data_IF_957188697696
#
_entry.id   IF_957188697696
#
_cell.length_a   1.000
_cell.length_b   1.000
_cell.length_c   1.000
_cell.angle_alpha   90.00
_cell.angle_beta   90.00
_cell.angle_gamma   90.00
#
_symmetry.space_group_name_H-M   'P 1'
#
loop_
_entity.id
_entity.type
_entity.pdbx_description
1 polymer ?
#
# COMPACT_ATOMS: atom_id res chain seq x y z
N UNK A 1 -6.89 15.38 -33.77
CA UNK A 1 -6.80 15.36 -32.12
C UNK A 1 -7.08 15.04 -31.21
N UNK A 2 -6.10 13.46 -31.39
CA UNK A 2 -7.18 13.11 -29.65
C UNK A 2 -5.61 13.13 -28.50
N UNK A 3 -5.28 13.67 -28.88
CA UNK A 3 -4.11 13.73 -27.16
C UNK A 3 -4.36 14.14 -26.22
N UNK A 4 -5.48 15.02 -25.62
CA UNK A 4 -5.91 15.27 -24.61
C UNK A 4 -6.71 14.17 -23.67
N UNK A 5 -7.37 12.78 -24.40
CA UNK A 5 -7.31 11.91 -23.21
C UNK A 5 -6.24 11.27 -23.23
N UNK A 6 -5.03 10.39 -23.81
CA UNK A 6 -3.73 9.97 -23.09
C UNK A 6 -3.14 10.05 -22.71
N UNK A 7 -3.25 11.37 -22.49
CA UNK A 7 -2.31 12.37 -21.07
C UNK A 7 -3.32 12.77 -19.72
N UNK A 8 -4.31 12.79 -19.38
CA UNK A 8 -5.37 12.94 -18.70
C UNK A 8 -5.45 11.17 -18.00
N UNK A 9 -5.55 10.29 -18.70
CA UNK A 9 -5.37 8.60 -18.07
C UNK A 9 -3.96 8.54 -17.80
N UNK A 10 -2.61 9.02 -18.33
CA UNK A 10 -1.17 9.03 -18.14
C UNK A 10 -1.20 9.76 -16.89
N UNK A 11 -1.31 10.95 -16.42
CA UNK A 11 -1.55 11.86 -14.84
C UNK A 11 -2.33 11.24 -13.77
N UNK A 12 -3.20 10.19 -14.12
CA UNK A 12 -4.00 10.05 -13.41
C UNK A 12 -3.52 9.09 -12.50
N UNK A 13 -3.89 9.06 -11.15
CA UNK A 13 -3.24 8.68 -9.67
C UNK A 13 -4.11 7.66 -9.54
N UNK A 14 -3.32 6.50 -9.89
CA UNK A 14 -3.98 4.50 -9.32
C UNK A 14 -4.85 4.67 -8.26
N UNK A 15 -5.65 4.10 -8.45
CA UNK A 15 -6.86 4.00 -7.36
C UNK A 15 -6.19 2.61 -6.23
N UNK A 16 -6.85 2.66 -5.19
CA UNK A 16 -6.69 1.87 -4.01
C UNK A 16 -7.06 -0.20 -4.92
N UNK A 17 -7.82 0.30 -5.88
CA UNK A 17 -8.32 -1.27 -6.34
C UNK A 17 -7.28 -1.04 -7.56
N UNK A 18 -6.67 -0.24 -8.11
CA UNK A 18 -5.47 -0.55 -9.22
C UNK A 18 -4.21 -0.97 -8.62
N UNK A 19 -3.96 -0.53 -7.58
CA UNK A 19 -3.10 -1.09 -6.42
C UNK A 19 -3.38 -2.47 -6.39
N UNK A 20 -4.17 -2.79 -5.65
CA UNK A 20 -4.92 -4.07 -5.35
C UNK A 20 -4.82 -5.45 -6.87
N UNK A 21 -5.11 -4.70 -7.58
CA UNK A 21 -4.90 -5.52 -9.05
C UNK A 21 -3.45 -5.75 -8.71
N UNK A 22 -2.30 -4.73 -9.08
CA UNK A 22 -0.97 -4.83 -9.33
C UNK A 22 -0.56 -5.89 -8.14
N UNK A 23 -1.14 -5.65 -6.79
CA UNK A 23 -0.53 -6.45 -5.51
C UNK A 23 -0.87 -7.92 -6.04
N UNK A 24 -1.86 -8.60 -6.91
CA UNK A 24 -2.71 -9.62 -7.19
C UNK A 24 -1.93 -9.76 -8.19
N UNK A 25 -1.30 -9.40 -9.54
CA UNK A 25 -0.56 -9.71 -10.82
C UNK A 25 1.01 -10.05 -10.18
N UNK A 26 1.69 -9.14 -8.94
CA UNK A 26 2.95 -9.27 -8.68
C UNK A 26 2.87 -11.05 -7.57
N UNK A 27 2.03 -11.31 -6.93
CA UNK A 27 1.91 -12.39 -5.86
C UNK A 27 1.36 -13.75 -6.84
N UNK A 28 0.69 -13.45 -8.07
CA UNK A 28 0.41 -14.72 -8.78
C UNK A 28 1.87 -14.94 -9.92
N UNK A 29 2.44 -14.11 -9.70
CA UNK A 29 4.09 -14.08 -10.83
C UNK A 29 4.82 -14.52 -10.16
N UNK A 30 4.62 -14.45 -8.75
CA UNK A 30 5.93 -14.82 -7.57
C UNK A 30 6.65 -13.62 -7.38
N UNK A 31 6.58 -12.58 -8.21
CA UNK A 31 7.45 -11.42 -8.15
C UNK A 31 7.03 -10.80 -6.69
N UNK A 32 6.27 -10.91 -6.20
CA UNK A 32 6.20 -9.95 -4.70
C UNK A 32 6.93 -10.56 -3.88
N UNK A 33 8.04 -9.83 -3.09
CA UNK A 33 8.81 -9.54 -2.31
C UNK A 33 7.90 -9.17 -0.82
N UNK A 34 9.01 -8.85 0.48
CA UNK A 34 8.49 -8.16 1.00
C UNK A 34 8.37 -6.81 1.19
N UNK A 35 9.65 -5.92 0.91
CA UNK A 35 9.35 -4.52 0.70
C UNK A 35 8.44 -4.23 0.06
N UNK A 36 8.05 -4.70 -1.17
CA UNK A 36 6.86 -4.47 -1.98
C UNK A 36 5.72 -4.69 -1.47
N UNK A 37 5.66 -6.03 -0.67
CA UNK A 37 3.97 -5.97 0.26
C UNK A 37 3.69 -5.04 0.71
N UNK A 38 4.95 -4.85 1.65
CA UNK A 38 5.06 -3.98 2.85
C UNK A 38 4.60 -2.35 2.41
N UNK A 39 5.48 -1.71 1.16
CA UNK A 39 5.44 -0.79 0.79
C UNK A 39 3.41 -0.56 0.05
N UNK A 40 3.32 -1.31 -1.01
CA UNK A 40 1.63 -1.69 -1.49
C UNK A 40 0.23 -1.33 -0.45
N UNK A 41 0.85 -2.32 0.51
CA UNK A 41 0.30 -2.44 1.57
C UNK A 41 -0.13 -1.06 2.25
N UNK A 42 0.98 -0.32 2.94
CA UNK A 42 0.82 0.44 3.34
C UNK A 42 0.06 2.06 2.62
N UNK A 43 0.31 2.16 1.22
CA UNK A 43 -0.57 2.84 0.44
C UNK A 43 -2.09 2.70 0.72
N UNK A 44 -2.61 1.12 0.16
CA UNK A 44 -3.84 1.04 0.08
C UNK A 44 -4.36 0.96 1.21
N UNK A 45 -3.87 0.83 2.78
CA UNK A 45 -4.32 0.77 3.47
C UNK A 45 -4.69 2.34 4.17
N UNK A 46 -3.56 2.97 3.81
CA UNK A 46 -4.01 4.68 4.23
C UNK A 46 -4.92 4.93 3.08
N UNK A 47 -5.22 4.94 2.13
CA UNK A 47 -6.16 4.89 0.94
C UNK A 47 -7.28 4.71 1.04
N UNK A 48 -7.63 3.74 1.65
CA UNK A 48 -8.87 2.70 2.41
C UNK A 48 -9.25 3.42 3.45
N UNK A 49 -8.54 4.02 4.58
CA UNK A 49 -8.91 4.60 5.64
C UNK A 49 -9.30 6.18 5.46
N UNK A 50 -9.19 6.49 4.34
CA UNK A 50 -9.59 7.82 4.07
C UNK A 50 -11.28 7.80 3.54
N UNK A 51 -11.67 8.80 3.95
CA UNK A 51 -14.03 8.78 3.97
C UNK A 51 -14.11 8.49 2.91
N UNK A 52 -13.43 9.10 1.38
CA UNK A 52 -13.91 9.12 -0.43
C UNK A 52 -13.91 7.75 -0.48
N UNK A 53 -13.17 6.66 -0.08
CA UNK A 53 -12.87 5.18 -0.39
C UNK A 53 -13.67 4.42 0.25
N UNK A 54 -14.97 4.71 0.86
CA UNK A 54 -15.55 3.49 1.78
C UNK A 54 -16.41 2.69 0.57
N UNK A 55 -15.78 1.97 -0.70
CA UNK A 55 -15.91 1.32 -1.51
C UNK A 55 -15.94 0.04 -0.51
N UNK A 56 -17.24 -0.48 0.14
CA UNK A 56 -16.84 -2.16 0.20
C UNK A 56 -16.52 -2.99 -0.21
N UNK A 57 -16.90 -3.07 -1.94
CA UNK A 57 -16.46 -4.14 -2.75
C UNK A 57 -14.64 -3.91 -2.60
N UNK A 58 -13.56 -2.91 -2.59
CA UNK A 58 -12.07 -2.52 -2.49
C UNK A 58 -11.80 -2.88 -1.49
N UNK A 59 -13.02 -2.58 -0.27
CA UNK A 59 -12.31 -3.25 1.52
C UNK A 59 -12.41 -4.51 1.32
N UNK A 60 -13.31 -5.01 0.58
CA UNK A 60 -13.69 -6.85 1.16
C UNK A 60 -12.21 -7.53 -0.16
N UNK A 61 -11.76 -6.73 -1.22
CA UNK A 61 -10.96 -7.11 -2.24
C UNK A 61 -9.74 -7.12 -1.10
N UNK A 62 -9.47 -6.32 -0.38
CA UNK A 62 -8.03 -5.87 0.82
C UNK A 62 -8.07 -6.85 1.82
N UNK A 63 -9.25 -7.25 2.38
CA UNK A 63 -9.30 -8.33 3.34
C UNK A 63 -8.75 -10.02 2.36
N UNK A 64 -9.35 -10.25 1.16
CA UNK A 64 -8.97 -11.33 0.54
C UNK A 64 -7.53 -11.54 0.23
N UNK A 65 -6.85 -10.03 0.13
CA UNK A 65 -5.59 -9.90 -0.47
C UNK A 65 -4.29 -10.53 0.81
N UNK A 66 -5.32 -10.29 1.95
CA UNK A 66 -4.47 -10.28 3.00
C UNK A 66 -4.65 -12.16 3.23
N UNK A 67 -5.58 -12.25 3.22
CA UNK A 67 -6.03 -14.01 3.51
C UNK A 67 -5.39 -14.55 2.72
N UNK A 68 -5.01 -14.14 1.20
CA UNK A 68 -3.89 -15.06 0.58
C UNK A 68 -2.30 -14.94 0.81
N UNK A 69 -2.25 -13.89 1.62
CA UNK A 69 -0.80 -13.88 2.05
C UNK A 69 -0.87 -14.91 2.97
N UNK A 70 -1.77 -14.52 3.98
CA UNK A 70 -1.84 -15.24 5.33
C UNK A 70 -1.83 -17.13 4.95
N UNK A 71 -2.32 -17.59 4.15
CA UNK A 71 -2.53 -18.66 3.89
C UNK A 71 -1.26 -19.59 2.60
N UNK A 72 -0.98 -18.41 1.80
CA UNK A 72 0.37 -19.06 0.74
C UNK A 72 1.47 -18.73 1.36
N UNK A 73 2.08 -17.49 1.72
CA UNK A 73 2.91 -16.79 2.23
C UNK A 73 3.38 -15.69 3.52
N UNK A 74 2.90 -16.85 4.58
CA UNK A 74 2.75 -16.94 5.79
C UNK A 74 3.54 -15.73 6.47
N UNK A 75 5.26 -16.31 6.25
CA UNK A 75 6.54 -16.34 6.25
C UNK A 75 6.51 -14.27 6.10
N UNK A 76 6.26 -14.00 4.69
CA UNK A 76 6.13 -12.64 3.97
C UNK A 76 5.32 -12.12 5.11
N UNK A 77 3.98 -12.66 5.32
CA UNK A 77 3.03 -11.35 6.23
C UNK A 77 3.28 -11.45 7.58
N UNK A 78 4.19 -11.91 7.88
CA UNK A 78 4.75 -12.14 9.31
C UNK A 78 5.86 -10.60 9.47
N UNK A 79 6.79 -11.17 8.59
CA UNK A 79 8.24 -9.99 8.21
C UNK A 79 7.60 -8.32 7.94
N UNK A 80 6.09 -8.38 7.02
CA UNK A 80 5.60 -7.60 6.92
C UNK A 80 4.79 -6.84 8.18
N UNK A 81 4.23 -7.34 8.90
CA UNK A 81 3.61 -6.89 10.13
C UNK A 81 4.60 -6.47 11.18
N UNK A 82 5.74 -7.19 11.37
CA UNK A 82 6.44 -6.84 12.14
C UNK A 82 6.90 -5.34 11.51
N UNK A 83 7.49 -5.37 10.05
CA UNK A 83 7.91 -3.81 9.81
C UNK A 83 7.10 -2.79 10.01
N UNK A 84 5.40 -3.11 9.46
CA UNK A 84 4.46 -2.07 9.43
C UNK A 84 4.49 -1.99 10.85
N UNK A 85 5.26 -3.01 12.07
CA UNK A 85 4.61 -2.27 13.62
C UNK A 85 5.90 -1.33 14.19
N UNK A 86 6.95 -1.79 13.54
CA UNK A 86 8.17 -1.24 13.88
C UNK A 86 8.52 0.36 13.71
N UNK A 87 8.09 0.62 12.42
CA UNK A 87 7.42 1.96 12.03
C UNK A 87 6.43 3.15 12.37
N UNK A 88 5.70 2.14 13.90
CA UNK A 88 4.92 3.01 14.29
C UNK A 88 5.05 3.12 15.56
N UNK A 89 6.12 2.91 16.01
CA UNK A 89 6.75 2.56 17.42
C UNK A 89 8.59 3.71 17.36
N UNK A 90 8.55 4.08 15.79
CA UNK A 90 9.74 5.36 15.66
C UNK A 90 8.65 6.41 15.35
N UNK A 91 8.25 7.13 17.16
CA UNK A 91 8.07 8.36 17.18
C UNK A 91 9.04 9.20 16.08
N UNK A 92 8.66 10.14 15.61
CA UNK A 92 9.43 11.06 14.85
C UNK A 92 10.97 11.16 15.16
N UNK A 93 12.05 11.11 13.93
CA UNK A 93 13.50 11.46 14.42
C UNK A 93 13.27 12.68 15.25
N UNK A 94 14.05 12.89 16.13
CA UNK A 94 13.96 13.87 17.18
C UNK A 94 15.14 14.91 16.80
N UNK A 95 15.60 14.58 15.52
CA UNK A 95 16.61 15.76 14.87
C UNK A 95 15.97 16.81 14.16
N UNK A 96 14.69 16.32 14.19
CA UNK A 96 13.55 18.39 13.42
C UNK A 96 12.68 18.81 14.36
N UNK A 97 13.29 18.25 15.69
CA UNK A 97 12.73 19.59 17.01
C UNK A 97 14.15 20.02 17.53
N UNK A 98 15.18 20.45 16.89
CA UNK A 98 16.41 20.87 16.87
C UNK A 98 16.75 22.16 16.19
N UNK A 99 15.37 22.61 16.15
CA UNK A 99 15.08 24.14 15.18
C UNK A 99 15.43 25.18 17.33
N UNK A 100 16.37 25.69 17.32
CA UNK A 100 16.74 26.60 18.62
C UNK A 100 17.45 26.90 18.01
N UNK A 101 17.73 28.65 17.41
CA UNK A 101 18.19 29.67 17.04
C UNK A 101 19.28 29.81 18.27
N UNK A 102 20.46 30.10 18.18
CA UNK A 102 21.02 31.25 18.74
C UNK A 102 22.53 31.42 17.18
#
# INVERSE_FOLDING_TARGET
MKTSKSLKEFLRQPTASDKLRLFRMLFDARELNTDLALALLKVIHSELGREQERDRTTYKRYDETIANLRYHKADMLRQVVKAWNAGRTDKEPEWLSDGMIK
#
